data_IF_885052247194
#
_entry.id   IF_885052247194
#
_cell.length_a   1.000
_cell.length_b   1.000
_cell.length_c   1.000
_cell.angle_alpha   90.00
_cell.angle_beta   90.00
_cell.angle_gamma   90.00
#
_symmetry.space_group_name_H-M   'P 1'
#
loop_
_entity.id
_entity.type
_entity.pdbx_description
1 polymer ?
#
# COMPACT_ATOMS: atom_id res chain seq x y z
N UNK A 1 -7.43 -46.84 -23.06
CA UNK A 1 -8.08 -45.61 -22.49
C UNK A 1 -8.81 -45.80 -20.95
N UNK A 2 -7.82 -45.99 -19.94
CA UNK A 2 -8.65 -47.02 -18.83
C UNK A 2 -9.07 -45.75 -17.77
N UNK A 3 -10.02 -46.52 -17.47
CA UNK A 3 -11.30 -45.78 -16.26
C UNK A 3 -9.92 -44.87 -15.03
N UNK A 4 -9.06 -45.24 -14.87
CA UNK A 4 -7.81 -44.49 -13.96
C UNK A 4 -7.67 -42.76 -14.24
N UNK A 5 -7.71 -42.53 -15.72
CA UNK A 5 -7.18 -41.55 -16.37
C UNK A 5 -8.36 -40.51 -16.15
N UNK A 6 -9.43 -40.80 -16.17
CA UNK A 6 -11.02 -39.70 -15.60
C UNK A 6 -10.66 -39.69 -14.43
N UNK A 7 -10.54 -40.22 -13.56
CA UNK A 7 -10.36 -40.08 -12.35
C UNK A 7 -9.28 -38.62 -11.65
N UNK A 8 -8.35 -39.01 -12.64
CA UNK A 8 -7.20 -37.97 -12.30
C UNK A 8 -7.58 -36.79 -12.87
N UNK A 9 -8.16 -36.41 -13.47
CA UNK A 9 -8.52 -35.58 -14.83
C UNK A 9 -10.05 -34.88 -13.78
N UNK A 10 -10.56 -35.64 -12.73
CA UNK A 10 -11.79 -34.83 -12.11
C UNK A 10 -11.00 -34.59 -11.04
N UNK A 11 -10.10 -35.00 -10.21
CA UNK A 11 -9.64 -34.50 -8.74
C UNK A 11 -8.87 -33.52 -9.19
N UNK A 12 -7.85 -33.16 -10.10
CA UNK A 12 -7.51 -31.60 -10.55
C UNK A 12 -8.39 -30.51 -10.90
N UNK A 13 -9.44 -30.90 -11.51
CA UNK A 13 -10.55 -29.98 -11.26
C UNK A 13 -11.15 -29.58 -9.99
N UNK A 14 -11.38 -30.62 -9.54
CA UNK A 14 -12.17 -30.10 -7.72
C UNK A 14 -11.27 -29.72 -7.01
N UNK A 15 -9.96 -29.94 -7.26
CA UNK A 15 -8.81 -28.93 -6.43
C UNK A 15 -8.88 -27.58 -7.18
N UNK A 16 -8.32 -27.62 -7.92
CA UNK A 16 -8.84 -26.04 -8.97
C UNK A 16 -9.85 -25.27 -8.34
N UNK A 17 -11.10 -26.07 -8.40
CA UNK A 17 -12.28 -25.34 -8.07
C UNK A 17 -12.36 -24.77 -6.68
N UNK A 18 -12.04 -25.45 -5.80
CA UNK A 18 -11.70 -25.34 -4.48
C UNK A 18 -10.47 -24.55 -3.87
N UNK A 19 -9.95 -23.96 -4.93
CA UNK A 19 -8.70 -23.55 -4.67
C UNK A 19 -8.84 -21.68 -5.01
N UNK A 20 -9.98 -22.05 -5.98
CA UNK A 20 -10.32 -21.20 -6.81
C UNK A 20 -11.43 -20.35 -5.77
N UNK A 21 -12.21 -20.84 -5.34
CA UNK A 21 -13.16 -20.27 -4.16
C UNK A 21 -12.54 -19.87 -2.69
N UNK A 22 -11.41 -20.53 -2.25
CA UNK A 22 -10.43 -20.17 -1.20
C UNK A 22 -9.89 -18.77 -1.45
N UNK A 23 -9.88 -18.44 -2.72
CA UNK A 23 -9.25 -17.27 -2.63
C UNK A 23 -10.44 -15.83 -2.73
N UNK A 24 -11.78 -16.19 -3.21
CA UNK A 24 -12.34 -15.32 -3.12
C UNK A 24 -13.03 -14.91 -1.27
N UNK A 25 -12.82 -16.00 -0.73
CA UNK A 25 -13.12 -16.08 0.41
C UNK A 25 -12.22 -15.31 1.74
N UNK A 26 -11.00 -14.87 0.86
CA UNK A 26 -9.74 -14.23 1.98
C UNK A 26 -10.92 -12.73 2.38
N UNK A 27 -10.77 -12.47 3.35
CA UNK A 27 -11.05 -11.41 4.23
C UNK A 27 -10.05 -10.14 3.43
N UNK A 28 -10.71 -9.54 2.50
CA UNK A 28 -9.89 -8.49 2.48
C UNK A 28 -9.26 -7.66 3.61
N UNK A 29 -7.86 -7.33 3.34
CA UNK A 29 -7.38 -7.29 4.92
C UNK A 29 -7.47 -5.65 4.98
N UNK A 30 -7.61 -5.35 6.46
CA UNK A 30 -7.81 -3.53 6.16
C UNK A 30 -6.90 -3.31 5.90
N UNK A 31 -6.69 -2.93 4.38
CA UNK A 31 -6.09 -1.87 3.58
C UNK A 31 -6.43 -0.24 3.97
N UNK A 32 -4.77 0.16 4.80
CA UNK A 32 -4.98 1.73 4.80
C UNK A 32 -5.75 2.24 3.68
N UNK A 33 -6.77 3.29 3.72
CA UNK A 33 -6.78 3.65 2.67
C UNK A 33 -5.86 4.21 1.51
N UNK A 34 -6.34 4.88 0.51
CA UNK A 34 -4.93 5.38 -0.80
C UNK A 34 -4.64 6.98 0.21
N UNK A 35 -5.61 7.38 0.81
CA UNK A 35 -5.15 8.99 1.47
C UNK A 35 -3.95 8.35 3.06
N UNK A 36 -4.08 7.76 3.24
CA UNK A 36 -3.67 6.75 4.58
C UNK A 36 -2.37 6.45 4.11
N UNK A 37 -1.91 5.90 2.58
CA UNK A 37 -1.04 5.30 2.49
C UNK A 37 0.04 6.62 2.12
N UNK A 38 -0.69 7.70 1.39
CA UNK A 38 -0.41 8.95 1.20
C UNK A 38 0.69 9.61 2.51
N UNK A 39 -0.64 9.61 3.34
CA UNK A 39 -0.39 10.47 4.70
C UNK A 39 1.02 10.03 5.18
N UNK A 40 0.95 8.27 5.46
CA UNK A 40 2.00 7.80 6.60
C UNK A 40 3.36 8.36 5.28
N UNK A 41 3.15 8.15 3.92
CA UNK A 41 5.02 8.41 3.59
C UNK A 41 5.00 10.03 3.10
N UNK A 42 4.20 10.84 3.12
CA UNK A 42 4.71 12.42 3.01
C UNK A 42 4.63 12.64 4.50
N UNK A 43 4.60 12.08 5.86
CA UNK A 43 5.00 11.89 6.80
C UNK A 43 6.54 11.71 7.28
N UNK A 44 6.81 10.65 6.64
CA UNK A 44 7.83 9.93 6.69
C UNK A 44 9.18 10.46 5.89
N UNK A 45 8.92 11.20 4.99
CA UNK A 45 9.44 12.77 4.16
C UNK A 45 9.64 13.77 4.90
N UNK A 46 8.62 14.23 5.59
CA UNK A 46 8.70 15.26 6.34
C UNK A 46 9.71 15.46 7.57
N UNK A 47 9.24 14.06 8.23
CA UNK A 47 10.29 14.23 9.28
C UNK A 47 11.46 13.92 8.82
N UNK A 48 11.93 13.18 7.55
CA UNK A 48 13.46 12.74 7.15
C UNK A 48 14.00 14.46 6.97
N UNK A 49 13.25 15.42 5.94
CA UNK A 49 13.76 16.55 6.03
C UNK A 49 13.97 17.60 7.23
N UNK A 50 13.03 17.75 8.39
CA UNK A 50 13.32 17.77 9.55
C UNK A 50 14.68 17.21 10.25
N UNK A 51 14.73 15.81 10.42
CA UNK A 51 15.55 15.28 11.29
C UNK A 51 17.34 14.79 10.84
N UNK A 52 16.77 14.65 9.51
CA UNK A 52 18.02 13.95 8.58
C UNK A 52 18.23 12.87 9.04
N UNK A 53 17.04 12.30 8.85
CA UNK A 53 16.87 10.34 9.37
C UNK A 53 17.81 9.39 8.54
N UNK A 54 17.35 9.63 7.02
CA UNK A 54 18.21 8.88 6.46
C UNK A 54 18.91 9.15 5.31
N UNK A 55 19.45 8.45 4.52
CA UNK A 55 20.82 8.94 3.61
C UNK A 55 19.73 9.66 2.11
N UNK A 56 20.71 10.17 1.72
CA UNK A 56 20.39 11.35 0.77
C UNK A 56 19.49 9.75 -0.60
N UNK A 57 19.97 9.00 -0.93
CA UNK A 57 19.62 8.00 -1.94
C UNK A 57 18.41 7.42 -1.57
N UNK A 58 18.30 7.45 0.38
CA UNK A 58 16.45 6.61 0.65
C UNK A 58 15.73 7.79 0.17
N UNK A 59 16.20 8.82 1.07
CA UNK A 59 15.19 10.28 0.83
C UNK A 59 14.86 10.56 -0.28
N UNK A 60 15.67 10.64 -1.44
CA UNK A 60 15.26 10.52 -2.90
C UNK A 60 14.33 9.43 -3.62
N UNK A 61 14.43 8.00 -2.79
CA UNK A 61 13.31 6.54 -2.69
C UNK A 61 12.13 7.21 -1.65
N UNK A 62 12.30 7.46 -1.26
CA UNK A 62 10.84 8.01 0.00
C UNK A 62 10.23 9.02 -1.01
N UNK A 63 10.79 9.70 -1.55
CA UNK A 63 10.33 10.99 -1.98
C UNK A 63 9.31 10.43 -3.36
N UNK A 64 10.22 9.53 -4.08
CA UNK A 64 9.39 8.67 -5.50
C UNK A 64 8.30 7.73 -4.98
N UNK A 65 8.22 6.95 -3.57
CA UNK A 65 7.14 6.54 -3.32
C UNK A 65 5.99 7.34 -2.42
N UNK A 66 6.24 7.94 -2.09
CA UNK A 66 5.30 9.26 -1.62
C UNK A 66 4.67 9.71 -2.68
N UNK A 67 5.17 10.60 -4.10
CA UNK A 67 4.54 10.89 -5.09
C UNK A 67 3.96 9.90 -5.63
N UNK A 68 4.60 8.14 -5.38
CA UNK A 68 3.77 7.12 -6.62
C UNK A 68 2.19 7.32 -5.23
N UNK A 69 2.31 6.98 -4.38
CA UNK A 69 1.08 6.94 -3.47
C UNK A 69 0.30 7.71 -3.33
N UNK A 70 0.66 9.46 -3.78
CA UNK A 70 -0.27 10.57 -4.28
C UNK A 70 -1.21 10.16 -5.76
N UNK A 71 -0.12 9.98 -6.24
CA UNK A 71 -0.84 9.42 -7.86
C UNK A 71 -1.55 7.96 -7.79
N UNK A 72 -1.73 7.51 -7.08
CA UNK A 72 -2.27 5.96 -6.57
C UNK A 72 -3.96 6.40 -5.61
N UNK A 73 -3.94 7.67 -5.35
CA UNK A 73 -4.99 8.23 -4.61
C UNK A 73 -5.64 9.02 -5.22
N UNK A 74 -4.75 9.56 -6.40
CA UNK A 74 -5.80 10.64 -7.25
C UNK A 74 -6.64 9.58 -8.35
N UNK A 75 -6.15 8.28 -8.71
CA UNK A 75 -6.55 7.06 -10.02
C UNK A 75 -7.50 6.44 -8.98
N UNK A 76 -7.46 6.28 -7.57
CA UNK A 76 -8.56 5.46 -6.74
C UNK A 76 -10.28 6.96 -6.67
N UNK A 77 -9.91 8.15 -7.27
CA UNK A 77 -10.86 9.19 -6.58
C UNK A 77 -10.68 9.81 -5.86
N UNK A 78 -9.52 9.88 -4.80
CA UNK A 78 -9.66 10.79 -4.06
C UNK A 78 -9.22 12.56 -4.80
N UNK A 79 -9.85 13.17 -3.94
CA UNK A 79 -9.95 14.47 -4.45
C UNK A 79 -8.21 15.09 -3.73
N UNK A 80 -8.00 16.07 -5.19
CA UNK A 80 -6.71 16.79 -5.11
C UNK A 80 -6.69 17.61 -4.09
N UNK A 81 -7.67 18.06 -3.90
CA UNK A 81 -7.85 19.12 -2.44
C UNK A 81 -7.72 18.35 -1.05
N UNK A 82 -8.18 16.96 -1.24
CA UNK A 82 -8.27 15.95 -0.22
C UNK A 82 -6.66 16.15 0.40
N UNK A 83 -6.32 15.45 -0.98
CA UNK A 83 -4.31 15.37 -0.55
C UNK A 83 -3.74 16.19 -0.46
N UNK A 84 -3.77 17.13 -0.44
CA UNK A 84 -3.26 18.42 -0.34
C UNK A 84 -3.66 18.68 1.13
N UNK A 85 -5.04 18.59 2.08
CA UNK A 85 -4.76 18.61 3.63
C UNK A 85 -4.24 17.25 4.34
N UNK A 86 -4.20 16.26 3.34
CA UNK A 86 -3.63 15.17 4.05
C UNK A 86 -2.17 15.15 3.68
N UNK A 87 -1.49 15.92 3.01
CA UNK A 87 -0.12 16.98 2.94
C UNK A 87 0.19 17.76 4.09
N UNK A 88 -0.74 18.40 4.35
CA UNK A 88 -0.39 19.23 5.64
C UNK A 88 -0.93 19.02 6.98
N UNK A 89 -1.44 17.74 6.97
CA UNK A 89 -1.70 16.93 8.35
C UNK A 89 -0.48 16.45 8.78
N UNK A 90 0.33 15.63 7.44
CA UNK A 90 1.34 15.05 7.98
C UNK A 90 2.65 15.73 7.79
N UNK A 91 2.68 16.81 7.27
CA UNK A 91 3.56 17.72 8.09
C UNK A 91 3.46 18.37 9.20
N UNK A 92 2.12 18.77 9.44
CA UNK A 92 1.52 18.89 11.00
C UNK A 92 2.40 18.35 11.86
N UNK A 93 2.37 16.82 11.91
CA UNK A 93 2.41 16.01 12.57
C UNK A 93 3.71 15.24 12.96
N UNK A 94 4.50 15.53 11.58
CA UNK A 94 6.44 15.81 11.44
C UNK A 94 6.42 16.61 12.26
N UNK A 95 6.06 18.06 12.59
CA UNK A 95 6.66 19.31 13.11
C UNK A 95 6.35 18.80 14.86
N UNK A 96 5.36 18.26 14.97
CA UNK A 96 5.09 18.00 16.70
C UNK A 96 5.71 16.46 17.36
N UNK A 97 6.34 15.71 16.09
CA UNK A 97 7.55 14.83 16.62
C UNK A 97 8.88 15.55 16.71
N UNK A 98 9.79 14.92 18.09
CA UNK A 98 11.13 15.23 18.37
C UNK A 98 12.26 14.39 17.51
N UNK A 99 12.79 15.40 16.90
CA UNK A 99 14.02 14.56 15.86
C UNK A 99 14.99 13.89 16.94
N UNK A 100 15.06 12.78 17.38
CA UNK A 100 15.81 11.80 18.75
C UNK A 100 17.20 12.53 19.22
N UNK A 101 17.59 13.27 20.35
CA UNK A 101 18.85 13.65 20.53
C UNK A 101 20.14 13.16 20.02
#
# INVERSE_FOLDING_TARGET
MTIRQIALRTQTRAVAALLAVATLAAPGGAFAGPADTYYERAFVVAADARCNLFQPRIGSALGAATAQARGAALRSGVAAADLTDVAYRARARADAVACGD
#
